data_IF_462239313313
#
_entry.id   IF_462239313313
#
_cell.length_a   1.000
_cell.length_b   1.000
_cell.length_c   1.000
_cell.angle_alpha   90.00
_cell.angle_beta   90.00
_cell.angle_gamma   90.00
#
_symmetry.space_group_name_H-M   'P 1'
#
loop_
_entity.id
_entity.type
_entity.pdbx_description
1 polymer ?
#
# COMPACT_ATOMS: atom_id res chain seq x y z
N UNK A 1 13.49 -28.87 2.62
CA UNK A 1 13.04 -29.10 4.61
C UNK A 1 12.16 -28.29 5.24
N UNK A 2 13.23 -26.92 5.09
CA UNK A 2 12.72 -25.59 5.70
C UNK A 2 11.18 -25.25 5.19
N UNK A 3 10.74 -25.37 3.77
CA UNK A 3 9.39 -24.77 2.99
C UNK A 3 8.57 -25.62 3.19
N UNK A 4 8.49 -27.11 3.15
CA UNK A 4 7.88 -27.97 3.45
C UNK A 4 7.36 -28.07 5.09
N UNK A 5 8.04 -27.89 6.15
CA UNK A 5 7.46 -27.40 7.01
C UNK A 5 6.74 -26.28 7.64
N UNK A 6 7.10 -25.42 6.91
CA UNK A 6 6.35 -24.44 6.82
C UNK A 6 5.07 -24.59 6.15
N UNK A 7 4.70 -24.79 5.23
CA UNK A 7 3.54 -25.58 4.41
C UNK A 7 2.72 -26.21 5.64
N UNK A 8 3.29 -27.36 5.88
CA UNK A 8 2.67 -27.91 7.06
C UNK A 8 1.99 -27.37 8.20
N UNK A 9 2.89 -26.21 9.18
CA UNK A 9 2.30 -25.44 9.74
C UNK A 9 1.12 -24.35 9.05
N UNK A 10 0.80 -24.09 8.17
CA UNK A 10 0.15 -23.23 7.75
C UNK A 10 -1.19 -23.98 7.34
N UNK A 11 -1.21 -25.52 6.65
CA UNK A 11 -2.47 -26.45 6.85
C UNK A 11 -2.85 -26.66 7.96
N UNK A 12 -2.60 -27.13 9.09
CA UNK A 12 -2.56 -27.33 10.17
C UNK A 12 -3.15 -26.49 10.98
N UNK A 13 -2.94 -24.90 10.51
CA UNK A 13 -3.97 -23.95 11.01
C UNK A 13 -5.23 -23.66 10.19
N UNK A 14 -5.53 -24.19 9.16
CA UNK A 14 -6.55 -24.42 8.34
C UNK A 14 -6.52 -22.83 7.20
N UNK A 15 -5.23 -22.68 7.29
CA UNK A 15 -4.98 -21.52 5.98
C UNK A 15 -4.68 -22.47 4.88
N UNK A 16 -6.23 -21.68 3.74
CA UNK A 16 -5.76 -22.01 2.24
C UNK A 16 -4.29 -22.03 1.73
N UNK A 17 -3.44 -22.18 0.72
CA UNK A 17 -2.21 -22.11 0.26
C UNK A 17 -2.51 -22.88 -1.24
N UNK A 18 -1.26 -22.06 -2.21
CA UNK A 18 -1.16 -21.72 -3.43
C UNK A 18 -0.02 -22.10 -3.68
N UNK A 19 0.59 -22.90 -4.19
CA UNK A 19 2.05 -22.52 -4.96
C UNK A 19 2.11 -22.33 -6.40
N UNK A 20 3.01 -21.65 -6.65
CA UNK A 20 3.29 -21.05 -8.44
C UNK A 20 4.42 -21.75 -8.95
N UNK A 21 4.55 -21.72 -9.96
CA UNK A 21 5.61 -21.89 -10.96
C UNK A 21 6.61 -21.39 -10.79
N UNK A 22 6.99 -20.18 -10.82
CA UNK A 22 7.39 -19.04 -10.47
C UNK A 22 7.47 -17.80 -10.09
N UNK A 23 7.28 -16.71 -9.74
CA UNK A 23 7.09 -15.73 -9.05
C UNK A 23 5.33 -15.82 -8.54
N UNK A 24 4.69 -15.17 -8.13
CA UNK A 24 3.44 -15.27 -7.32
C UNK A 24 2.84 -14.22 -7.62
N UNK A 25 3.34 -12.95 -8.05
CA UNK A 25 2.88 -11.62 -8.13
C UNK A 25 1.56 -11.46 -8.93
N UNK A 26 1.33 -12.07 -10.25
CA UNK A 26 0.04 -12.43 -11.04
C UNK A 26 -0.80 -12.48 -10.66
N UNK A 27 -0.42 -13.90 -10.27
CA UNK A 27 -1.64 -14.85 -9.73
C UNK A 27 -2.17 -14.52 -8.45
N UNK A 28 -1.67 -13.96 -7.61
CA UNK A 28 -1.57 -13.68 -6.27
C UNK A 28 -2.21 -12.22 -6.48
N UNK A 29 -2.31 -10.82 -7.23
CA UNK A 29 -3.15 -10.01 -7.22
C UNK A 29 -4.38 -10.57 -8.17
N UNK A 30 -4.39 -11.30 -9.10
CA UNK A 30 -5.76 -11.77 -9.91
C UNK A 30 -6.51 -12.12 -8.77
N UNK A 31 -5.87 -13.44 -7.70
CA UNK A 31 -6.75 -13.80 -6.72
C UNK A 31 -7.46 -12.76 -5.72
N UNK A 32 -5.98 -11.56 -5.54
CA UNK A 32 -6.91 -10.31 -4.61
C UNK A 32 -7.42 -9.61 -5.12
N UNK A 33 -7.90 -9.13 -6.65
CA UNK A 33 -8.58 -8.69 -6.97
C UNK A 33 -10.23 -9.24 -7.39
N UNK A 34 -10.06 -10.97 -7.49
CA UNK A 34 -11.37 -11.68 -7.68
C UNK A 34 -12.24 -11.73 -5.89
N UNK A 35 -11.29 -12.18 -5.34
CA UNK A 35 -11.96 -11.97 -3.80
C UNK A 35 -12.22 -10.46 -3.22
N UNK A 36 -11.69 -9.63 -3.98
CA UNK A 36 -11.71 -8.10 -3.45
C UNK A 36 -10.94 -8.31 -1.99
N UNK A 37 -9.76 -8.49 -2.07
CA UNK A 37 -9.13 -8.83 -0.55
C UNK A 37 -7.66 -7.86 -0.81
N UNK A 38 -7.08 -7.26 0.13
CA UNK A 38 -5.41 -6.60 0.41
C UNK A 38 -4.62 -7.86 -0.12
N UNK A 39 -3.37 -7.42 -0.98
CA UNK A 39 -2.18 -7.88 -0.58
C UNK A 39 -1.18 -7.56 0.36
N UNK A 40 -1.09 -8.57 1.29
CA UNK A 40 0.24 -8.36 2.26
C UNK A 40 1.30 -8.80 1.76
N UNK A 41 2.30 -7.38 1.63
CA UNK A 41 3.79 -8.32 0.84
C UNK A 41 4.95 -7.32 0.86
N UNK A 42 6.36 -7.89 0.91
CA UNK A 42 7.19 -6.93 1.22
C UNK A 42 7.65 -6.30 -0.50
N UNK A 43 7.26 -6.85 -1.73
CA UNK A 43 7.43 -6.19 -2.65
C UNK A 43 6.82 -4.91 -3.60
N UNK A 44 7.47 -4.28 -3.87
CA UNK A 44 7.05 -2.56 -4.34
C UNK A 44 6.00 -2.67 -5.43
N UNK A 45 6.09 -3.98 -6.35
CA UNK A 45 5.72 -4.26 -7.83
C UNK A 45 3.83 -3.83 -7.30
N UNK A 46 3.65 -4.30 -6.21
CA UNK A 46 2.10 -4.02 -5.63
C UNK A 46 1.38 -2.95 -5.40
N UNK A 47 2.75 -2.12 -5.43
CA UNK A 47 2.13 -0.45 -6.11
C UNK A 47 1.38 -0.25 -7.42
N UNK A 48 1.85 -0.98 -8.18
CA UNK A 48 1.13 -0.79 -9.47
C UNK A 48 0.61 -1.65 -10.06
N UNK A 49 0.19 -3.01 -9.84
CA UNK A 49 -0.29 -4.20 -9.81
C UNK A 49 -1.99 -4.45 -10.16
N UNK A 50 -2.48 -2.39 -9.41
CA UNK A 50 -3.77 -2.21 -9.49
C UNK A 50 -4.62 -3.22 -8.52
N UNK A 51 -3.59 -3.41 -7.17
CA UNK A 51 -4.46 -3.92 -5.72
C UNK A 51 -4.08 -2.99 -4.87
N UNK A 52 -5.75 -3.55 -3.75
CA UNK A 52 -4.89 -2.62 -3.08
C UNK A 52 -4.39 -3.55 -2.01
N UNK A 53 -3.21 -3.02 -1.78
CA UNK A 53 -1.75 -3.17 -1.39
C UNK A 53 -1.09 -2.71 0.12
N UNK A 54 -1.31 -3.63 1.24
CA UNK A 54 -0.65 -3.45 2.73
C UNK A 54 0.96 -3.88 2.46
N UNK A 55 1.72 -2.71 2.83
CA UNK A 55 3.44 -2.97 2.84
C UNK A 55 3.58 -3.70 4.22
N UNK A 56 4.16 -5.18 4.08
CA UNK A 56 3.85 -5.49 5.47
C UNK A 56 5.02 -5.01 6.86
N UNK A 57 5.95 -4.27 5.90
CA UNK A 57 6.79 -3.29 6.83
C UNK A 57 5.73 -2.24 7.96
N UNK A 58 4.74 -2.10 7.38
CA UNK A 58 3.38 -0.83 8.03
C UNK A 58 2.67 -2.12 9.21
N UNK A 59 2.56 -2.95 9.10
CA UNK A 59 1.61 -3.56 10.00
C UNK A 59 2.13 -3.92 11.25
N UNK A 60 1.72 -3.79 12.37
CA UNK A 60 1.92 -3.93 13.55
C UNK A 60 2.06 -5.53 14.30
N UNK A 61 2.98 -5.85 15.18
CA UNK A 61 2.99 -7.03 15.09
C UNK A 61 2.03 -7.45 16.60
N UNK A 62 1.85 -6.16 17.35
CA UNK A 62 1.11 -5.90 18.54
C UNK A 62 -0.41 -5.42 18.32
N UNK A 63 -1.32 -7.11 18.84
CA UNK A 63 -2.47 -6.56 18.49
C UNK A 63 -3.24 -5.92 19.27
N UNK A 64 -4.03 -4.68 19.14
CA UNK A 64 -4.70 -4.49 19.46
C UNK A 64 -6.41 -3.98 19.91
N UNK A 65 -6.63 -3.44 20.66
CA UNK A 65 -8.52 -3.72 21.23
C UNK A 65 -9.14 -2.42 20.60
N UNK A 66 -10.03 -2.42 19.86
CA UNK A 66 -11.26 -1.40 19.52
C UNK A 66 -13.10 -1.54 19.68
N UNK A 67 -13.37 -0.82 20.12
CA UNK A 67 -14.76 -1.12 20.89
C UNK A 67 -15.58 -0.55 19.30
N UNK A 68 -16.56 -1.27 19.56
CA UNK A 68 -17.32 -0.93 17.63
C UNK A 68 -18.60 -1.05 18.69
N UNK A 69 -19.99 0.13 17.86
CA UNK A 69 -21.20 -0.01 18.37
C UNK A 69 -21.97 -1.26 17.45
N UNK A 70 -22.64 -1.79 18.20
CA UNK A 70 -23.42 -3.11 18.02
C UNK A 70 -24.70 -2.89 16.74
N UNK A 71 -24.78 -1.68 16.11
CA UNK A 71 -25.78 -1.50 15.35
C UNK A 71 -25.78 0.02 15.06
N UNK A 72 -25.08 0.92 14.56
CA UNK A 72 -24.90 2.54 13.40
C UNK A 72 -24.35 2.49 12.50
N UNK A 73 -24.88 3.30 11.25
CA UNK A 73 -24.52 4.02 10.58
C UNK A 73 -23.11 5.00 10.26
N UNK A 74 -22.46 4.43 9.71
CA UNK A 74 -21.03 5.29 9.32
C UNK A 74 -21.07 6.70 9.91
N UNK A 75 -21.24 7.20 10.78
CA UNK A 75 -20.94 8.64 11.41
C UNK A 75 -19.70 8.34 11.55
N UNK A 76 -18.50 9.65 10.75
CA UNK A 76 -17.53 9.74 12.02
C UNK A 76 -17.35 10.58 13.34
N UNK A 77 -16.94 9.96 14.33
CA UNK A 77 -17.14 10.52 15.50
C UNK A 77 -16.27 12.01 15.51
N UNK A 78 -16.51 12.39 16.51
CA UNK A 78 -16.57 13.79 16.39
C UNK A 78 -14.60 13.61 17.56
N UNK A 79 -13.41 14.59 17.52
CA UNK A 79 -11.97 14.83 17.78
C UNK A 79 -12.43 14.29 19.54
N UNK A 80 -13.17 14.99 19.91
CA UNK A 80 -13.49 14.81 21.60
C UNK A 80 -13.35 13.44 21.56
N UNK A 81 -14.66 12.69 21.59
CA UNK A 81 -15.09 11.24 21.73
C UNK A 81 -13.96 10.67 21.01
N UNK A 82 -13.78 10.55 19.79
CA UNK A 82 -12.09 9.90 19.43
C UNK A 82 -11.04 9.73 20.25
N UNK A 83 -10.76 10.78 20.70
CA UNK A 83 -9.58 11.34 22.24
C UNK A 83 -10.31 10.10 23.27
N UNK A 84 -11.19 10.50 24.09
CA UNK A 84 -11.87 9.71 25.04
C UNK A 84 -12.00 8.23 24.88
N UNK A 85 -12.60 7.93 23.62
CA UNK A 85 -12.44 6.18 23.40
C UNK A 85 -11.11 6.06 23.32
N UNK A 86 -10.01 6.19 22.57
CA UNK A 86 -8.28 6.09 22.53
C UNK A 86 -7.96 6.21 23.94
N UNK A 87 -8.04 7.08 24.58
CA UNK A 87 -8.04 6.82 26.59
C UNK A 87 -8.52 5.74 26.91
N UNK A 88 -9.58 5.37 26.69
CA UNK A 88 -10.17 4.34 27.28
C UNK A 88 -9.75 2.94 26.82
N UNK A 89 -9.45 2.55 25.64
CA UNK A 89 -8.51 1.40 24.88
C UNK A 89 -6.91 1.35 24.90
N UNK A 90 -6.27 2.62 25.45
CA UNK A 90 -4.90 2.30 24.97
C UNK A 90 -4.25 1.36 26.87
N UNK A 91 -5.25 1.26 27.69
CA UNK A 91 -4.84 0.45 29.01
C UNK A 91 -5.17 -1.11 28.79
N UNK A 92 -5.71 -1.36 27.50
CA UNK A 92 -6.40 -2.89 27.81
C UNK A 92 -7.51 -3.09 28.62
N UNK A 93 -8.04 -1.86 29.57
CA UNK A 93 -8.96 -1.77 30.68
C UNK A 93 -10.69 -1.56 30.28
N UNK A 94 -10.99 -2.92 29.29
CA UNK A 94 -12.34 -2.88 29.31
C UNK A 94 -13.05 -2.80 30.19
N UNK A 95 -13.75 -2.16 30.68
CA UNK A 95 -14.93 -1.93 31.35
C UNK A 95 -15.88 -3.31 30.92
N UNK A 96 -15.97 -4.19 31.60
CA UNK A 96 -17.42 -5.10 32.07
C UNK A 96 -18.30 -4.09 32.19
N UNK A 97 -19.67 -3.73 31.49
CA UNK A 97 -20.01 -2.68 31.91
C UNK A 97 -20.41 -2.36 33.11
N UNK A 98 -20.24 -0.93 33.44
CA UNK A 98 -20.79 -0.55 35.26
C UNK A 98 -22.20 -1.05 35.75
N UNK A 99 -22.48 -2.02 36.42
CA UNK A 99 -23.96 -2.26 36.99
C UNK A 99 -23.86 -0.47 38.17
N UNK A 100 -24.30 0.09 37.57
CA UNK A 100 -25.05 0.82 38.29
C UNK A 100 -26.81 0.90 38.36
N UNK A 101 -27.58 0.15 39.48
CA UNK A 101 -28.78 -0.01 39.56
C UNK A 101 -29.54 -0.66 38.49
N UNK A 102 -29.48 -2.26 38.77
CA UNK A 102 -30.35 -3.08 37.78
C UNK A 102 -31.06 -2.79 36.76
N UNK A 103 -30.62 -2.15 35.95
CA UNK A 103 -30.64 -1.75 34.43
C UNK A 103 -29.55 -1.88 33.83
N UNK A 104 -29.70 -3.20 32.68
CA UNK A 104 -28.40 -3.70 31.97
C UNK A 104 -28.58 -2.76 30.90
N UNK A 105 -27.84 -1.73 30.97
CA UNK A 105 -27.33 -0.21 30.09
C UNK A 105 -25.95 -1.15 29.14
N UNK A 106 -26.09 -2.13 28.76
CA UNK A 106 -24.26 -2.00 28.05
C UNK A 106 -24.85 -3.16 26.90
N UNK A 107 -25.46 -3.21 25.72
CA UNK A 107 -25.85 -4.05 24.94
C UNK A 107 -25.53 -3.49 23.53
N UNK A 108 -24.40 -2.46 23.86
CA UNK A 108 -24.62 -1.50 22.48
C UNK A 108 -22.99 -1.39 22.13
N UNK A 109 -22.08 -2.16 22.34
CA UNK A 109 -20.72 -2.28 21.91
C UNK A 109 -19.65 -3.66 22.04
N UNK A 110 -19.65 -4.06 20.74
CA UNK A 110 -18.71 -5.19 20.92
C UNK A 110 -17.26 -4.83 20.81
N UNK A 111 -15.91 -5.24 21.07
CA UNK A 111 -14.84 -5.35 20.94
C UNK A 111 -14.07 -6.41 19.65
N UNK A 112 -13.61 -5.87 19.24
CA UNK A 112 -12.67 -6.46 18.45
C UNK A 112 -11.16 -6.33 18.35
N UNK A 113 -10.39 -7.31 18.11
CA UNK A 113 -8.72 -6.92 17.79
C UNK A 113 -8.51 -6.71 16.35
N UNK A 114 -7.78 -6.05 16.63
CA UNK A 114 -6.96 -5.59 15.30
C UNK A 114 -5.45 -5.38 14.91
N UNK A 115 -4.88 -5.49 14.06
CA UNK A 115 -3.45 -5.10 14.22
C UNK A 115 -3.88 -3.46 12.92
N UNK A 116 -2.81 -2.51 13.31
CA UNK A 116 -2.06 -1.60 12.57
C UNK A 116 -1.92 -1.80 11.21
N UNK A 117 -1.75 -0.94 10.36
CA UNK A 117 -1.06 -1.21 9.10
C UNK A 117 -1.27 0.11 8.40
N UNK A 118 -0.79 0.17 7.26
CA UNK A 118 -0.91 1.35 6.21
C UNK A 118 -1.23 0.43 5.11
N UNK A 119 -2.31 1.37 4.23
CA UNK A 119 -3.11 0.45 3.19
C UNK A 119 -2.93 1.35 1.78
N UNK A 120 -2.40 0.95 1.01
CA UNK A 120 -1.98 1.37 -0.37
C UNK A 120 -3.23 1.31 -1.36
N UNK A 121 -3.65 2.05 -2.61
CA UNK A 121 -4.63 1.87 -3.40
C UNK A 121 -4.03 2.83 -4.62
N UNK A 122 -4.01 2.39 -5.62
CA UNK A 122 -2.93 3.09 -6.50
C UNK A 122 -3.93 4.10 -7.32
N UNK A 123 -5.19 3.94 -7.09
CA UNK A 123 -6.38 5.26 -7.16
C UNK A 123 -5.99 6.52 -6.50
N UNK A 124 -5.54 6.45 -5.52
CA UNK A 124 -4.94 7.60 -4.47
C UNK A 124 -3.51 8.24 -5.35
N UNK A 125 -2.68 7.37 -5.70
CA UNK A 125 -1.39 7.59 -6.54
C UNK A 125 -2.15 8.63 -7.84
N UNK A 126 -2.35 7.98 -8.73
CA UNK A 126 -3.40 8.30 -9.51
C UNK A 126 -3.75 10.05 -9.25
N UNK A 127 -5.02 10.00 -8.62
CA UNK A 127 -5.63 11.55 -7.98
C UNK A 127 -4.44 12.30 -7.56
N UNK A 128 -3.18 12.18 -6.86
CA UNK A 128 -2.92 12.44 -6.04
C UNK A 128 -1.58 13.77 -7.11
N UNK A 129 -1.37 12.68 -8.03
CA UNK A 129 -0.37 12.77 -8.85
C UNK A 129 -0.69 13.58 -10.66
N UNK A 130 -1.93 13.25 -11.06
CA UNK A 130 -2.49 13.79 -12.43
C UNK A 130 -2.16 12.50 -13.28
N UNK A 131 -1.41 11.82 -12.59
CA UNK A 131 -1.08 10.73 -13.64
C UNK A 131 -2.36 9.96 -13.96
N UNK A 132 -2.35 9.35 -15.74
CA UNK A 132 -3.36 8.28 -16.07
C UNK A 132 -2.91 6.93 -15.91
N UNK A 133 -3.95 6.42 -15.82
CA UNK A 133 -3.92 4.90 -15.17
C UNK A 133 -3.01 4.13 -16.40
N UNK A 134 -2.25 4.82 -17.75
CA UNK A 134 -1.89 4.11 -18.67
C UNK A 134 -0.18 4.28 -18.54
N UNK A 135 -0.16 5.59 -17.64
CA UNK A 135 1.54 6.18 -17.23
C UNK A 135 1.79 5.39 -16.52
N UNK A 136 1.45 4.65 -15.63
CA UNK A 136 1.93 3.69 -14.59
C UNK A 136 2.58 3.44 -14.57
N UNK A 137 2.55 1.97 -15.77
CA UNK A 137 3.91 1.00 -16.18
C UNK A 137 4.98 1.84 -16.63
N UNK A 138 4.91 3.11 -17.28
CA UNK A 138 6.11 3.71 -17.42
C UNK A 138 6.84 4.76 -16.64
N UNK A 139 5.81 4.70 -15.87
CA UNK A 139 6.73 5.07 -14.41
C UNK A 139 7.10 4.38 -13.39
N UNK A 140 7.02 3.24 -13.62
CA UNK A 140 7.15 2.01 -13.03
C UNK A 140 8.79 1.97 -13.41
N UNK A 141 8.71 1.81 -15.40
CA UNK A 141 10.49 1.85 -15.68
C UNK A 141 10.92 2.23 -15.34
N UNK A 142 10.65 3.95 -15.50
CA UNK A 142 11.49 5.26 -15.52
C UNK A 142 12.27 4.94 -14.01
N UNK A 143 11.73 4.37 -12.95
CA UNK A 143 11.95 4.29 -11.41
C UNK A 143 13.40 3.09 -11.75
N UNK A 144 12.77 2.84 -12.40
CA UNK A 144 13.78 1.01 -12.28
C UNK A 144 13.63 -0.39 -11.62
N UNK A 145 13.40 -0.94 -12.48
CA UNK A 145 12.81 -2.49 -11.68
C UNK A 145 13.84 -3.31 -12.10
N UNK A 146 13.28 -4.55 -11.83
CA UNK A 146 13.95 -6.24 -12.29
C UNK A 146 14.12 -6.65 -13.41
N UNK A 147 13.37 -5.38 -14.17
CA UNK A 147 13.65 -5.87 -15.68
C UNK A 147 14.32 -4.87 -16.29
N UNK A 148 14.34 -3.55 -15.78
CA UNK A 148 14.92 -2.26 -16.54
C UNK A 148 15.65 -2.00 -15.86
N UNK A 149 16.94 -2.02 -16.17
CA UNK A 149 18.36 -1.04 -15.32
C UNK A 149 18.08 0.28 -15.59
N UNK A 150 18.24 0.88 -14.07
CA UNK A 150 18.24 2.53 -13.91
C UNK A 150 19.07 3.04 -14.59
N UNK A 151 20.16 2.69 -15.10
CA UNK A 151 21.34 3.18 -16.31
C UNK A 151 20.89 2.94 -17.38
N UNK A 152 19.94 2.42 -17.84
CA UNK A 152 19.06 2.41 -19.50
C UNK A 152 19.02 4.00 -19.56
N UNK A 153 18.22 4.80 -18.69
CA UNK A 153 17.54 6.08 -18.74
C UNK A 153 18.74 7.28 -18.18
N UNK A 154 20.11 7.37 -17.99
CA UNK A 154 20.69 7.86 -16.69
C UNK A 154 20.97 9.04 -18.27
N UNK A 155 20.86 8.82 -19.53
CA UNK A 155 20.72 9.92 -20.28
C UNK A 155 19.39 10.69 -19.89
N UNK A 156 18.26 10.12 -20.21
CA UNK A 156 17.22 10.95 -20.27
C UNK A 156 17.12 11.23 -18.58
N UNK A 157 17.55 11.21 -17.93
CA UNK A 157 17.41 12.14 -17.02
C UNK A 157 18.81 13.02 -16.54
N UNK A 158 19.73 13.33 -17.27
CA UNK A 158 20.41 14.14 -17.38
C UNK A 158 20.08 15.21 -18.40
N UNK A 159 19.83 14.82 -19.08
CA UNK A 159 19.53 15.78 -20.61
C UNK A 159 17.67 16.08 -20.85
N UNK A 160 17.01 15.11 -20.60
CA UNK A 160 15.71 15.38 -21.29
C UNK A 160 14.61 15.44 -20.39
N UNK A 161 14.77 15.45 -19.08
CA UNK A 161 13.93 15.86 -17.51
C UNK A 161 14.06 16.99 -17.18
N UNK A 162 15.06 17.92 -17.47
CA UNK A 162 15.54 18.94 -17.27
C UNK A 162 15.88 18.99 -15.85
N UNK A 163 16.12 20.33 -15.13
CA UNK A 163 17.15 20.30 -13.91
C UNK A 163 16.01 21.24 -12.74
N UNK A 164 15.13 19.98 -12.09
CA UNK A 164 13.90 20.30 -11.26
C UNK A 164 15.21 20.75 -10.21
N UNK A 165 14.75 22.65 -9.86
CA UNK A 165 15.36 22.91 -8.64
C UNK A 165 15.11 22.27 -7.16
N UNK A 166 16.28 21.37 -6.44
CA UNK A 166 15.20 20.72 -5.31
C UNK A 166 16.33 21.03 -4.00
N UNK A 167 15.79 20.87 -2.95
CA UNK A 167 16.30 21.24 -1.69
C UNK A 167 17.27 19.52 -1.43
N UNK A 168 18.60 20.55 -0.66
CA UNK A 168 19.41 18.89 -0.68
C UNK A 168 19.11 18.39 0.36
N UNK A 169 17.84 18.15 1.14
CA UNK A 169 17.50 17.44 2.62
C UNK A 169 17.19 16.51 1.96
N UNK A 170 16.04 16.26 0.85
CA UNK A 170 15.20 14.87 0.73
C UNK A 170 16.19 14.01 0.03
N UNK A 171 15.80 12.30 0.40
CA UNK A 171 16.27 11.26 -0.30
C UNK A 171 16.62 11.12 -1.50
N UNK A 172 17.54 11.12 -2.36
CA UNK A 172 17.64 10.82 -3.58
C UNK A 172 16.77 10.36 -4.42
N UNK A 173 16.19 9.17 -4.17
CA UNK A 173 15.06 8.09 -4.60
C UNK A 173 14.20 8.85 -4.85
N UNK A 174 13.37 9.54 -3.51
CA UNK A 174 12.35 10.56 -3.40
C UNK A 174 12.57 12.21 -4.26
N UNK A 175 13.54 12.35 -4.33
CA UNK A 175 13.55 13.13 -5.62
C UNK A 175 13.53 12.67 -7.29
N UNK A 176 13.89 11.75 -7.49
CA UNK A 176 13.51 11.05 -8.38
C UNK A 176 12.04 10.44 -8.69
N UNK A 177 11.51 10.02 -7.76
CA UNK A 177 10.21 9.70 -7.68
C UNK A 177 9.56 11.11 -7.93
N UNK A 178 9.48 11.75 -7.75
CA UNK A 178 8.77 13.46 -7.60
C UNK A 178 9.29 13.93 -9.02
N UNK A 179 10.40 14.41 -9.25
CA UNK A 179 10.64 14.26 -10.94
C UNK A 179 10.31 13.97 -11.67
N UNK A 180 9.79 12.76 -11.77
CA UNK A 180 9.24 11.58 -12.90
C UNK A 180 8.05 12.00 -12.70
N UNK A 181 7.17 11.95 -11.89
CA UNK A 181 5.64 12.40 -11.18
C UNK A 181 5.35 13.76 -12.21
N UNK A 182 6.37 14.72 -11.96
CA UNK A 182 5.87 16.03 -11.85
C UNK A 182 6.10 16.07 -13.61
N UNK A 183 6.67 15.22 -14.46
CA UNK A 183 7.23 15.54 -15.72
C UNK A 183 6.41 14.64 -16.68
N UNK A 184 5.72 13.19 -15.76
CA UNK A 184 4.86 12.80 -16.45
C UNK A 184 3.63 13.32 -16.76
N UNK A 185 3.10 14.23 -15.71
CA UNK A 185 2.06 15.06 -15.37
C UNK A 185 1.82 15.76 -17.10
N UNK A 186 2.58 16.70 -17.22
CA UNK A 186 2.86 17.62 -18.04
C UNK A 186 2.88 17.64 -19.89
N UNK A 187 3.15 15.76 -19.90
CA UNK A 187 3.34 15.00 -21.02
C UNK A 187 2.40 14.07 -21.78
N UNK A 188 1.99 13.91 -22.79
CA UNK A 188 1.13 12.81 -23.82
C UNK A 188 1.63 11.55 -23.25
N UNK A 189 0.78 10.47 -23.11
CA UNK A 189 1.41 9.05 -22.74
C UNK A 189 2.39 8.96 -24.31
N UNK A 190 2.34 9.23 -25.38
CA UNK A 190 3.08 9.18 -27.09
C UNK A 190 4.13 10.10 -26.92
N UNK A 191 4.16 11.19 -26.44
CA UNK A 191 5.12 12.20 -26.25
C UNK A 191 5.88 12.05 -25.31
N UNK A 192 5.70 11.37 -24.00
CA UNK A 192 6.81 10.91 -22.91
C UNK A 192 7.46 10.17 -23.79
N UNK A 193 7.01 8.78 -24.36
CA UNK A 193 7.56 7.55 -25.18
C UNK A 193 8.21 8.21 -26.15
N UNK A 194 8.14 8.86 -26.90
CA UNK A 194 9.32 9.41 -28.25
C UNK A 194 10.07 10.01 -27.64
N UNK A 195 10.10 10.98 -26.24
CA UNK A 195 10.89 11.85 -25.24
C UNK A 195 12.03 10.72 -24.59
N UNK A 196 11.74 9.44 -24.40
CA UNK A 196 12.11 8.15 -23.65
C UNK A 196 13.07 7.99 -24.73
N UNK A 197 12.76 7.21 -26.13
CA UNK A 197 13.11 5.97 -26.80
C UNK A 197 14.57 7.30 -27.39
N UNK A 198 14.08 8.64 -28.11
CA UNK A 198 15.17 9.39 -28.37
C UNK A 198 16.17 9.14 -27.41
N UNK A 199 16.63 9.61 -26.15
CA UNK A 199 17.41 9.44 -25.34
C UNK A 199 17.98 8.15 -24.54
N UNK A 200 17.36 7.17 -25.11
CA UNK A 200 17.64 5.49 -25.12
C UNK A 200 19.34 5.55 -25.82
N UNK A 201 20.51 4.48 -24.85
CA UNK A 201 21.41 3.98 -25.60
C UNK A 201 21.24 3.38 -27.16
N UNK A 202 22.00 3.79 -28.28
CA UNK A 202 21.33 3.05 -29.91
C UNK A 202 21.67 1.38 -29.30
N UNK A 203 21.04 0.51 -29.27
CA UNK A 203 21.76 -0.76 -30.02
C UNK A 203 23.09 -1.01 -30.75
N UNK A 204 24.20 -1.42 -29.76
CA UNK A 204 25.32 -1.65 -30.52
C UNK A 204 25.33 -3.15 -31.91
#
# INVERSE_FOLDING_TARGET
MMNEVFVDAVRDCGVPIMRCLFEADDELAALARKLNCPVLSYDSDFYIYNVRYIPLITLTVKARTKLRKESANRRSLRKNEAKKLEKLVKGNRVIRGITINNQETSHQWVTYKYLDCCLYRVEKLITRSSLSKEKIPLFAALLGNDFISRKLFQNFFAYGLGKIGGSRKTNQHQRRIRRILEWLKHESLESALEKIMNHLPKAS
#
